data_IF_816915634741
#
_entry.id   IF_816915634741
#
_cell.length_a   1.000
_cell.length_b   1.000
_cell.length_c   1.000
_cell.angle_alpha   90.00
_cell.angle_beta   90.00
_cell.angle_gamma   90.00
#
_symmetry.space_group_name_H-M   'P 1'
#
loop_
_entity.id
_entity.type
_entity.pdbx_description
1 polymer ?
#
# COMPACT_ATOMS: atom_id res chain seq x y z
N UNK A 1 -8.19 -13.29 -8.42
CA UNK A 1 -6.84 -13.29 -8.96
C UNK A 1 -6.18 -12.50 -7.92
N UNK A 2 -5.41 -13.01 -6.87
CA UNK A 2 -4.69 -12.05 -6.13
C UNK A 2 -3.71 -12.03 -6.91
N UNK A 3 -3.58 -10.40 -6.90
CA UNK A 3 -2.43 -9.45 -7.67
C UNK A 3 -1.23 -9.64 -6.83
N UNK A 4 -0.52 -10.15 -7.26
CA UNK A 4 1.26 -10.15 -6.53
C UNK A 4 1.46 -8.95 -5.91
N UNK A 5 2.30 -8.58 -5.06
CA UNK A 5 2.68 -7.90 -4.10
C UNK A 5 3.68 -7.15 -5.17
N UNK A 6 3.84 -5.97 -5.50
CA UNK A 6 4.87 -5.32 -6.51
C UNK A 6 5.66 -5.15 -5.30
N UNK A 7 7.13 -5.01 -5.66
CA UNK A 7 8.23 -4.31 -5.07
C UNK A 7 8.69 -3.09 -4.56
N UNK A 8 8.98 -2.61 -3.59
CA UNK A 8 8.54 -0.90 -3.07
C UNK A 8 9.38 0.16 -4.05
N UNK A 9 9.93 -0.47 -4.95
CA UNK A 9 10.49 0.84 -5.63
C UNK A 9 9.64 0.51 -7.03
N UNK A 10 8.91 -0.73 -7.28
CA UNK A 10 8.39 -0.91 -8.50
C UNK A 10 6.78 0.20 -7.99
N UNK A 11 6.24 -0.22 -7.13
CA UNK A 11 4.90 0.28 -6.61
C UNK A 11 5.00 1.88 -6.62
N UNK A 12 6.56 2.58 -5.76
CA UNK A 12 6.11 4.01 -6.35
C UNK A 12 6.58 4.60 -7.58
N UNK A 13 7.37 3.74 -8.54
CA UNK A 13 7.67 4.35 -10.02
C UNK A 13 5.63 4.27 -10.66
N UNK A 14 5.01 3.03 -10.09
CA UNK A 14 3.72 2.90 -11.11
C UNK A 14 2.77 4.04 -10.37
N UNK A 15 3.11 4.11 -8.64
CA UNK A 15 2.61 5.54 -8.09
C UNK A 15 2.51 7.00 -8.75
N UNK A 16 3.70 7.38 -9.08
CA UNK A 16 4.09 8.18 -10.17
C UNK A 16 3.10 8.05 -11.27
N UNK A 17 3.27 7.13 -12.12
CA UNK A 17 2.41 7.49 -13.52
C UNK A 17 1.32 7.40 -13.81
N UNK A 18 0.48 6.34 -12.02
CA UNK A 18 -0.82 6.87 -11.91
C UNK A 18 -1.35 8.32 -11.66
N UNK A 19 -0.55 9.26 -10.99
CA UNK A 19 -0.52 10.35 -10.65
C UNK A 19 -0.39 11.33 -12.23
N UNK A 20 0.34 10.97 -12.92
CA UNK A 20 0.90 11.78 -14.16
C UNK A 20 -0.79 11.31 -14.96
N UNK A 21 -1.01 10.04 -15.22
CA UNK A 21 -2.13 9.54 -15.58
C UNK A 21 -3.74 10.35 -15.38
N UNK A 22 -3.98 10.51 -14.32
CA UNK A 22 -5.09 11.24 -13.41
C UNK A 22 -4.74 12.47 -13.62
N UNK A 23 -3.06 13.33 -13.76
CA UNK A 23 -3.22 14.76 -14.28
C UNK A 23 -3.84 14.95 -15.42
N UNK A 24 -2.84 13.94 -16.84
CA UNK A 24 -3.47 14.67 -17.85
C UNK A 24 -4.81 14.44 -18.71
N UNK A 25 -5.33 12.97 -18.34
CA UNK A 25 -6.32 12.34 -19.23
C UNK A 25 -7.26 11.82 -18.15
N UNK A 26 -7.79 11.90 -17.59
CA UNK A 26 -8.67 10.88 -17.10
C UNK A 26 -8.99 11.46 -14.70
N UNK A 27 -9.08 13.01 -15.26
CA UNK A 27 -9.20 13.68 -13.97
C UNK A 27 -9.96 13.00 -12.87
N UNK A 28 -9.38 12.93 -11.72
CA UNK A 28 -9.97 12.36 -10.44
C UNK A 28 -8.78 12.03 -9.55
N UNK A 29 -9.81 10.87 -8.55
CA UNK A 29 -9.31 11.25 -7.18
C UNK A 29 -8.30 9.44 -7.32
N UNK A 30 -6.52 9.72 -6.41
CA UNK A 30 -5.96 8.33 -6.31
C UNK A 30 -6.32 8.63 -4.81
N UNK A 31 -7.17 6.72 -4.64
CA UNK A 31 -7.23 6.48 -2.93
C UNK A 31 -5.59 5.67 -2.79
N UNK A 32 -4.96 5.91 -1.45
CA UNK A 32 -4.04 4.99 -0.75
C UNK A 32 -4.61 4.62 0.40
N UNK A 33 -4.43 3.10 0.95
CA UNK A 33 -4.90 2.87 2.16
C UNK A 33 -3.93 2.03 2.20
N UNK A 34 -3.47 2.16 3.88
CA UNK A 34 -2.22 1.60 4.59
C UNK A 34 -3.13 0.55 5.47
N UNK A 35 -2.98 -0.27 6.03
CA UNK A 35 -3.52 -1.76 7.09
C UNK A 35 -2.09 -2.25 7.56
N UNK A 36 -2.02 -2.32 8.83
CA UNK A 36 -0.99 -3.56 9.53
C UNK A 36 -1.68 -5.01 8.73
N UNK A 37 -0.41 -5.56 8.74
CA UNK A 37 -0.55 -6.95 7.85
C UNK A 37 -0.70 -7.77 9.59
N UNK A 38 -2.05 -8.07 9.95
CA UNK A 38 -2.33 -8.77 11.42
C UNK A 38 -2.51 -10.56 11.06
N UNK A 39 -2.66 -10.29 9.57
CA UNK A 39 -2.82 -12.03 8.96
C UNK A 39 -1.95 -12.07 8.09
N UNK A 40 -1.05 -13.28 8.86
CA UNK A 40 0.41 -13.39 7.98
C UNK A 40 0.03 -14.91 6.76
N UNK A 41 0.45 -14.76 5.43
CA UNK A 41 0.52 -15.76 4.96
C UNK A 41 1.68 -17.02 5.64
N UNK A 42 0.90 -17.67 6.15
CA UNK A 42 1.05 -19.15 6.37
C UNK A 42 2.34 -19.55 7.79
N UNK A 43 2.86 -18.31 7.87
CA UNK A 43 4.20 -18.10 8.33
C UNK A 43 3.87 -17.46 10.20
N UNK A 44 3.34 -16.82 10.09
CA UNK A 44 3.29 -15.79 11.35
C UNK A 44 1.93 -16.38 12.57
N UNK A 45 1.26 -17.43 11.96
CA UNK A 45 -0.15 -18.15 12.63
C UNK A 45 0.98 -19.03 14.23
N UNK A 46 2.05 -19.06 13.81
CA UNK A 46 3.17 -19.60 15.48
C UNK A 46 3.38 -19.00 16.29
N UNK A 47 3.07 -17.99 16.04
CA UNK A 47 2.92 -16.69 17.15
C UNK A 47 1.74 -16.34 18.08
N UNK A 48 0.44 -17.20 17.81
CA UNK A 48 -1.30 -16.33 18.08
C UNK A 48 -1.22 -17.61 18.93
N UNK A 49 -0.51 -18.49 19.80
CA UNK A 49 -0.59 -19.38 20.92
C UNK A 49 -0.45 -18.35 22.17
N UNK A 50 -1.11 -17.45 22.21
CA UNK A 50 -1.79 -17.23 23.78
C UNK A 50 -2.92 -16.48 23.51
N UNK A 51 -3.79 -16.92 24.71
CA UNK A 51 -5.00 -16.76 24.83
C UNK A 51 -4.94 -15.30 25.56
N UNK A 52 -5.12 -14.37 24.85
CA UNK A 52 -5.24 -12.82 25.66
C UNK A 52 -5.54 -12.44 24.35
N UNK A 53 -6.70 -11.62 24.41
CA UNK A 53 -7.54 -10.37 23.53
C UNK A 53 -6.61 -9.24 23.62
N UNK A 54 -5.37 -9.06 23.91
CA UNK A 54 -4.83 -7.83 23.94
C UNK A 54 -3.50 -8.07 23.15
N UNK A 55 -3.43 -9.05 22.15
CA UNK A 55 -1.85 -9.87 21.36
C UNK A 55 -2.01 -8.13 20.57
N UNK A 56 -2.68 -7.57 20.26
CA UNK A 56 -2.41 -6.74 18.91
C UNK A 56 -2.60 -5.06 19.87
N UNK A 57 -2.31 -4.93 21.26
CA UNK A 57 -1.90 -3.60 21.58
C UNK A 57 -0.64 -4.07 21.87
N UNK A 58 0.57 -4.66 21.74
CA UNK A 58 1.79 -5.30 22.45
C UNK A 58 2.56 -6.31 21.19
N UNK A 59 2.65 -6.22 19.95
CA UNK A 59 3.23 -7.52 18.97
C UNK A 59 4.49 -7.41 19.43
N UNK A 60 4.76 -8.71 19.76
CA UNK A 60 6.28 -9.76 19.98
C UNK A 60 7.23 -8.95 18.96
N UNK A 61 6.81 -8.82 18.05
CA UNK A 61 7.70 -8.28 16.45
C UNK A 61 7.29 -7.14 16.11
N UNK A 62 8.19 -6.48 15.38
CA UNK A 62 7.56 -5.50 14.17
C UNK A 62 6.94 -6.07 13.24
N UNK A 63 5.63 -5.60 13.04
CA UNK A 63 4.69 -5.99 11.90
C UNK A 63 4.61 -5.13 10.69
N UNK A 64 4.86 -6.03 9.67
CA UNK A 64 4.54 -4.82 7.89
C UNK A 64 3.17 -4.20 8.07
N UNK A 65 3.36 -3.49 6.69
CA UNK A 65 2.61 -2.61 6.64
C UNK A 65 1.93 -3.05 5.24
N UNK A 66 0.76 -3.45 4.79
CA UNK A 66 0.14 -3.87 3.73
C UNK A 66 -0.14 -2.12 2.42
N UNK A 67 0.10 -1.74 2.19
CA UNK A 67 -0.27 -0.03 1.38
C UNK A 67 -0.45 -0.79 -0.23
N UNK A 68 -1.55 0.14 -0.39
CA UNK A 68 -2.81 -0.37 -1.90
C UNK A 68 -3.09 0.80 -2.26
N UNK A 69 -2.52 1.28 -3.39
CA UNK A 69 -3.24 2.21 -4.16
C UNK A 69 -3.88 1.76 -5.35
N UNK A 70 -5.10 2.66 -5.56
CA UNK A 70 -5.99 2.53 -6.93
C UNK A 70 -6.52 4.24 -6.95
N UNK A 71 -6.88 4.19 -8.51
CA UNK A 71 -7.20 5.30 -9.51
C UNK A 71 -8.71 5.78 -9.13
N UNK A 72 -9.27 4.97 -7.84
CA UNK A 72 -10.66 5.30 -7.85
C UNK A 72 -12.11 4.76 -9.01
N UNK A 73 -11.68 4.30 -9.72
CA UNK A 73 -12.73 3.62 -10.73
C UNK A 73 -13.55 2.93 -10.20
N UNK A 74 -15.02 3.16 -10.46
CA UNK A 74 -16.26 2.19 -9.54
C UNK A 74 -16.24 0.82 -9.84
N UNK A 75 -17.12 -0.22 -9.21
CA UNK A 75 -17.51 -1.58 -9.65
C UNK A 75 -17.81 -1.71 -10.89
N UNK A 76 -18.24 -0.72 -11.44
CA UNK A 76 -18.62 -0.74 -13.31
C UNK A 76 -17.72 -1.39 -14.08
N UNK A 77 -15.89 -0.07 -13.69
CA UNK A 77 -15.17 -0.37 -14.96
C UNK A 77 -13.81 -1.22 -13.45
N UNK A 78 -14.12 -2.16 -12.96
CA UNK A 78 -13.50 -3.00 -12.65
C UNK A 78 -12.30 -3.58 -12.88
N UNK A 79 -13.03 -3.75 -14.12
CA UNK A 79 -11.93 -4.46 -15.47
C UNK A 79 -10.51 -3.39 -15.85
N UNK A 80 -10.77 -2.16 -16.14
CA UNK A 80 -9.74 -1.22 -15.68
C UNK A 80 -9.32 -0.28 -14.88
N UNK A 81 -9.98 -0.89 -13.78
CA UNK A 81 -9.24 -0.55 -12.63
C UNK A 81 -8.00 -0.31 -12.10
N UNK A 82 -7.05 0.62 -11.90
CA UNK A 82 -5.73 -0.04 -11.50
C UNK A 82 -5.75 0.17 -10.15
N UNK A 83 -4.96 -1.36 -9.75
CA UNK A 83 -4.71 -1.40 -8.55
C UNK A 83 -3.23 -1.69 -8.34
N UNK A 84 -2.84 -0.65 -7.57
CA UNK A 84 -1.06 -1.52 -6.90
C UNK A 84 -1.50 -1.42 -5.14
N UNK A 85 -0.16 -2.63 -5.10
CA UNK A 85 0.08 -2.69 -3.44
C UNK A 85 1.37 -3.30 -3.81
N UNK A 86 1.80 -2.88 -2.24
CA UNK A 86 3.35 -3.74 -2.14
C UNK A 86 3.07 -3.55 -0.13
N UNK A 87 3.90 -4.62 0.22
CA UNK A 87 4.25 -4.93 1.46
C UNK A 87 5.32 -4.33 1.99
N UNK A 88 5.62 -3.43 3.09
CA UNK A 88 6.50 -2.63 3.45
C UNK A 88 6.85 -2.78 4.57
N UNK A 89 8.51 -3.56 4.92
CA UNK A 89 8.71 -4.16 6.00
C UNK A 89 9.12 -3.04 6.89
N UNK A 90 9.16 -3.51 8.94
CA UNK A 90 8.82 -2.28 9.30
C UNK A 90 10.48 -1.24 9.37
N UNK A 91 11.76 -2.34 8.89
CA UNK A 91 13.14 -1.53 8.82
C UNK A 91 13.41 -0.55 7.64
N UNK A 92 12.15 -0.97 6.34
CA UNK A 92 12.11 -0.02 5.25
C UNK A 92 11.14 1.15 5.24
N UNK A 93 10.43 1.63 6.15
CA UNK A 93 9.16 2.02 6.73
C UNK A 93 9.61 3.60 6.49
N UNK A 94 10.79 4.07 7.07
CA UNK A 94 11.46 5.35 6.46
C UNK A 94 11.90 5.71 5.42
N UNK A 95 12.80 4.73 5.03
CA UNK A 95 13.24 4.86 3.65
C UNK A 95 12.23 5.09 2.62
N UNK A 96 11.08 4.31 2.83
CA UNK A 96 9.80 4.09 1.98
C UNK A 96 8.79 5.31 1.72
N UNK A 97 8.75 6.29 2.98
CA UNK A 97 7.59 7.17 3.42
C UNK A 97 8.85 8.32 2.87
N UNK A 98 10.19 8.68 3.02
CA UNK A 98 11.06 9.86 2.15
C UNK A 98 10.67 9.73 0.86
N UNK A 99 10.87 8.18 0.35
CA UNK A 99 10.18 8.15 -1.16
C UNK A 99 9.11 8.90 -1.84
N UNK A 100 7.95 8.29 -0.86
CA UNK A 100 6.84 8.36 -1.10
C UNK A 100 6.30 9.97 -1.50
N UNK A 101 6.79 10.69 -0.20
CA UNK A 101 6.91 11.66 -0.24
C UNK A 101 7.50 13.00 -1.54
N UNK A 102 8.30 12.28 -2.03
CA UNK A 102 9.23 12.86 -3.10
C UNK A 102 7.91 12.77 -4.15
N UNK A 103 7.80 11.49 -4.47
CA UNK A 103 6.63 10.99 -5.25
C UNK A 103 5.65 12.26 -5.17
N UNK A 104 4.72 12.70 -3.70
CA UNK A 104 3.17 12.43 -3.75
C UNK A 104 3.41 14.03 -3.83
N UNK A 105 5.12 15.04 -4.02
CA UNK A 105 5.63 16.52 -3.81
C UNK A 105 5.42 16.61 -5.41
N UNK A 106 5.71 15.86 -6.43
CA UNK A 106 6.15 15.71 -7.62
C UNK A 106 4.51 15.65 -8.55
N UNK A 107 4.17 14.55 -7.88
CA UNK A 107 2.30 14.42 -8.25
C UNK A 107 1.46 15.13 -8.14
N UNK A 108 1.57 15.59 -6.62
CA UNK A 108 0.71 17.16 -6.47
C UNK A 108 0.31 18.11 -6.18
N UNK A 109 1.08 18.61 -7.59
CA UNK A 109 1.86 19.85 -8.00
C UNK A 109 0.77 20.61 -7.62
N UNK A 110 -0.49 20.86 -8.28
CA UNK A 110 -1.78 21.64 -8.42
C UNK A 110 -2.19 21.84 -7.47
N UNK A 111 -1.70 22.16 -6.39
CA UNK A 111 -2.22 22.69 -4.93
C UNK A 111 -1.60 23.97 -4.31
#
# INVERSE_FOLDING_TARGET
MPKEHLSNDEFLQRLSELFEQRRTKDHGSVFLTQKRMIHGDGTAVAALESTNSQSDQTPSKPIPILIRATDGKSKKERQEKIKLSTVVQPEALEVFFVRYAEVCKLGMSGL
#
